data_IF_614929198586
#
_entry.id   IF_614929198586
#
_cell.length_a   1.000
_cell.length_b   1.000
_cell.length_c   1.000
_cell.angle_alpha   90.00
_cell.angle_beta   90.00
_cell.angle_gamma   90.00
#
_symmetry.space_group_name_H-M   'P 1'
#
loop_
_entity.id
_entity.type
_entity.pdbx_description
1 polymer ?
#
# COMPACT_ATOMS: atom_id res chain seq x y z
N UNK A 1 9.39 9.56 1.47
CA UNK A 1 7.94 8.95 1.66
C UNK A 1 7.65 10.48 2.45
N UNK A 2 5.83 10.42 2.10
CA UNK A 2 5.35 12.03 2.69
C UNK A 2 5.03 11.53 4.50
N UNK A 3 4.54 12.68 5.25
CA UNK A 3 4.01 12.54 6.41
C UNK A 3 2.63 13.68 6.52
N UNK A 4 1.61 12.82 6.63
CA UNK A 4 0.54 13.65 6.72
C UNK A 4 0.46 14.04 8.31
N UNK A 5 -0.65 15.39 8.26
CA UNK A 5 -1.32 15.46 9.95
C UNK A 5 -2.16 14.66 9.93
N UNK A 6 -3.20 13.89 9.41
CA UNK A 6 -4.20 12.85 9.09
C UNK A 6 -3.74 12.00 10.12
N UNK A 7 -4.49 11.81 10.93
CA UNK A 7 -4.07 11.04 12.05
C UNK A 7 -4.45 9.46 11.28
N UNK A 8 -5.54 9.08 10.85
CA UNK A 8 -5.33 7.91 10.02
C UNK A 8 -4.00 7.44 8.85
N UNK A 9 -3.97 8.13 8.12
CA UNK A 9 -2.52 8.47 7.11
C UNK A 9 -1.70 8.62 8.10
N UNK A 10 -1.19 9.25 9.39
CA UNK A 10 -0.17 9.00 10.11
C UNK A 10 0.33 7.94 11.31
N UNK A 11 -1.10 6.88 11.10
CA UNK A 11 -1.12 5.55 12.05
C UNK A 11 -0.86 4.76 10.19
N UNK A 12 -1.32 4.92 9.45
CA UNK A 12 -1.18 3.74 7.88
C UNK A 12 0.61 4.18 7.34
N UNK A 13 0.88 5.28 7.94
CA UNK A 13 2.66 5.23 7.60
C UNK A 13 3.02 4.55 8.64
N UNK A 14 2.99 4.36 9.72
CA UNK A 14 3.62 3.70 11.04
C UNK A 14 3.79 2.01 10.73
N UNK A 15 2.54 1.41 10.15
CA UNK A 15 2.09 0.57 10.29
C UNK A 15 2.57 0.11 8.53
N UNK A 16 2.62 0.18 7.79
CA UNK A 16 3.73 0.70 6.13
C UNK A 16 5.09 1.10 6.52
N UNK A 17 5.39 1.74 7.47
CA UNK A 17 7.12 1.55 7.30
C UNK A 17 7.22 0.38 8.18
N UNK A 18 6.73 -0.17 9.30
CA UNK A 18 6.98 -1.48 10.21
C UNK A 18 6.67 -2.87 9.30
N UNK A 19 5.61 -2.66 7.78
CA UNK A 19 5.09 -4.48 7.54
C UNK A 19 5.65 -3.90 5.91
N UNK A 20 4.59 -2.88 5.64
CA UNK A 20 4.61 -3.05 3.78
C UNK A 20 5.41 -2.79 3.58
N UNK A 21 6.42 -1.63 3.75
CA UNK A 21 7.39 -1.10 2.90
C UNK A 21 8.59 -2.26 2.22
N UNK A 22 8.97 -3.26 2.84
CA UNK A 22 9.81 -4.03 2.66
C UNK A 22 9.64 -4.54 1.21
N UNK A 23 8.38 -4.76 0.66
CA UNK A 23 8.03 -4.69 -0.62
C UNK A 23 7.72 -3.93 -1.37
N UNK A 24 6.62 -3.24 -1.04
CA UNK A 24 6.16 -1.59 -1.78
C UNK A 24 7.07 -0.47 -1.91
N UNK A 25 8.14 -0.16 -1.28
CA UNK A 25 9.17 0.94 -1.35
C UNK A 25 9.60 1.12 -2.61
N UNK A 26 10.41 0.20 -3.14
CA UNK A 26 11.29 -0.16 -4.42
C UNK A 26 10.45 -1.27 -5.40
N UNK A 27 9.09 -1.91 -4.69
CA UNK A 27 8.29 -3.08 -5.52
C UNK A 27 9.37 -3.93 -5.79
N UNK A 28 10.27 -4.56 -4.63
CA UNK A 28 10.49 -6.06 -4.35
C UNK A 28 9.29 -7.43 -5.15
N UNK A 29 9.63 -8.30 -5.59
CA UNK A 29 9.15 -9.32 -6.31
C UNK A 29 7.57 -8.66 -6.92
N UNK A 30 7.90 -7.56 -7.85
CA UNK A 30 7.09 -7.44 -8.60
C UNK A 30 5.64 -6.71 -7.52
N UNK A 31 6.23 -6.36 -6.28
CA UNK A 31 4.93 -5.43 -5.96
C UNK A 31 4.90 -3.95 -6.38
N UNK A 32 3.82 -3.34 -6.22
CA UNK A 32 3.11 -2.25 -7.02
C UNK A 32 4.17 -1.18 -5.94
N UNK A 33 5.52 -0.63 -6.35
CA UNK A 33 5.91 0.24 -6.03
C UNK A 33 5.21 1.77 -5.37
N UNK A 34 5.51 2.36 -4.55
CA UNK A 34 4.64 3.41 -4.11
C UNK A 34 5.02 4.45 -4.98
N UNK A 35 6.29 4.76 -5.96
CA UNK A 35 6.99 5.54 -6.96
C UNK A 35 5.92 5.26 -8.06
N UNK A 36 5.63 4.25 -8.40
CA UNK A 36 4.93 3.75 -10.38
C UNK A 36 3.92 4.62 -9.85
N UNK A 37 3.48 5.30 -10.37
CA UNK A 37 2.29 6.00 -10.34
C UNK A 37 1.29 5.04 -11.80
N UNK A 38 1.92 4.83 -12.84
CA UNK A 38 1.01 4.11 -13.96
C UNK A 38 0.45 3.21 -13.67
N UNK A 39 0.84 2.14 -12.77
CA UNK A 39 1.00 0.85 -12.29
C UNK A 39 -0.68 0.77 -10.73
N UNK A 40 -0.15 2.51 -10.32
CA UNK A 40 -1.16 2.37 -9.15
C UNK A 40 -2.09 3.61 -9.70
N UNK A 41 -2.45 3.86 -10.76
CA UNK A 41 -4.04 4.75 -11.15
C UNK A 41 -4.69 3.76 -11.25
N UNK A 42 -4.63 2.56 -11.93
CA UNK A 42 -5.92 1.84 -12.51
C UNK A 42 -6.14 1.15 -11.01
N UNK A 43 -5.29 1.25 -9.62
CA UNK A 43 -5.80 0.73 -8.72
C UNK A 43 -6.91 1.55 -7.62
N UNK A 44 -5.89 2.91 -8.14
CA UNK A 44 -6.66 3.81 -7.09
C UNK A 44 -8.33 4.07 -7.59
N UNK A 45 -8.10 4.04 -8.93
CA UNK A 45 -9.78 4.21 -9.67
C UNK A 45 -10.82 2.87 -8.83
N UNK A 46 -10.18 1.85 -8.24
CA UNK A 46 -11.35 1.09 -7.87
C UNK A 46 -11.46 1.29 -6.39
N UNK A 47 -11.39 2.36 -5.23
CA UNK A 47 -11.46 3.33 -4.60
C UNK A 47 -10.83 2.04 -3.18
N UNK A 48 -10.72 3.10 -2.09
CA UNK A 48 -9.75 2.25 -0.69
C UNK A 48 -10.65 1.28 -0.45
N UNK A 49 -12.09 1.23 -0.44
CA UNK A 49 -12.74 0.27 0.35
C UNK A 49 -12.88 -1.27 -0.90
N UNK A 50 -12.13 -1.26 -2.03
CA UNK A 50 -11.97 -2.54 -2.91
C UNK A 50 -10.94 -2.88 -2.33
N UNK A 51 -9.35 -2.25 -2.82
CA UNK A 51 -8.19 -1.97 -2.44
C UNK A 51 -7.58 -2.83 -1.29
N UNK A 52 -8.35 -2.33 0.03
CA UNK A 52 -7.79 -3.28 1.01
C UNK A 52 -8.16 -4.59 0.91
N UNK A 53 -8.99 -5.04 0.29
CA UNK A 53 -9.54 -6.56 0.42
C UNK A 53 -8.04 -7.79 -0.09
N UNK A 54 -7.31 -7.10 -0.98
CA UNK A 54 -6.28 -7.55 -1.43
C UNK A 54 -5.30 -8.16 0.20
N UNK A 55 -4.34 -6.68 0.40
CA UNK A 55 -4.02 -6.91 1.50
C UNK A 55 -4.71 -7.79 2.74
N UNK A 56 -5.19 -8.03 3.02
CA UNK A 56 -6.61 -8.66 3.89
C UNK A 56 -6.27 -9.81 4.07
N UNK A 57 -6.20 -10.71 2.39
CA UNK A 57 -6.77 -12.01 2.25
C UNK A 57 -5.22 -12.68 1.67
N UNK A 58 -4.40 -11.41 1.21
CA UNK A 58 -3.09 -11.79 0.44
C UNK A 58 -3.71 -12.20 -1.26
N UNK A 59 -2.95 -12.22 -2.09
CA UNK A 59 -2.49 -12.58 -3.56
C UNK A 59 -1.56 -13.56 -3.96
N UNK A 60 -2.52 -14.84 -4.47
CA UNK A 60 -1.07 -16.27 -4.50
C UNK A 60 -0.99 -15.71 -6.11
N UNK A 61 0.27 -16.26 -6.61
CA UNK A 61 0.37 -16.28 -8.07
C UNK A 61 0.23 -17.49 -8.38
N UNK A 62 0.45 -17.81 -9.58
CA UNK A 62 0.00 -18.84 -10.07
C UNK A 62 0.52 -20.07 -9.54
N UNK A 63 1.93 -20.01 -9.42
CA UNK A 63 2.31 -21.51 -8.37
C UNK A 63 1.68 -21.48 -7.11
N UNK A 64 0.56 -20.78 -6.44
CA UNK A 64 -0.47 -21.32 -5.75
C UNK A 64 0.38 -20.40 -4.62
N UNK A 65 1.53 -19.80 -4.44
CA UNK A 65 2.21 -19.23 -3.20
C UNK A 65 1.71 -18.02 -2.93
N UNK A 66 1.62 -17.29 -2.36
CA UNK A 66 1.37 -15.87 -1.67
C UNK A 66 2.65 -15.13 -2.64
N UNK A 67 2.34 -13.77 -2.98
CA UNK A 67 2.84 -13.03 -4.44
C UNK A 67 2.47 -11.64 -2.75
N UNK A 68 1.82 -11.91 -2.35
CA UNK A 68 1.56 -11.06 -1.47
C UNK A 68 0.55 -11.70 0.27
N UNK A 69 1.60 -11.68 1.34
CA UNK A 69 0.54 -12.57 1.99
C UNK A 69 -0.45 -11.82 3.04
N UNK A 70 -1.39 -12.90 3.58
CA UNK A 70 -2.49 -12.01 4.25
C UNK A 70 -1.92 -10.84 5.37
N UNK A 71 -2.49 -9.86 5.40
CA UNK A 71 -2.09 -8.78 6.37
C UNK A 71 -0.59 -8.30 6.50
N UNK A 72 -0.15 -8.45 5.18
CA UNK A 72 1.01 -8.08 4.57
C UNK A 72 2.29 -9.10 5.68
N UNK A 73 2.00 -10.37 5.52
CA UNK A 73 2.50 -11.29 6.37
C UNK A 73 2.56 -10.92 8.35
N UNK A 74 2.01 -10.05 8.57
CA UNK A 74 1.69 -9.93 10.00
C UNK A 74 0.13 -9.68 10.61
N UNK A 75 -0.08 -11.10 11.04
CA UNK A 75 -1.10 -11.57 11.70
C UNK A 75 -1.76 -10.75 12.27
N UNK A 76 -0.89 -10.03 13.70
CA UNK A 76 -1.16 -9.33 14.66
C UNK A 76 -1.96 -7.81 13.65
N UNK A 77 -1.73 -7.08 13.07
CA UNK A 77 -2.61 -6.03 12.10
C UNK A 77 -4.00 -6.44 12.46
N UNK A 78 -4.88 -5.85 12.79
CA UNK A 78 -6.49 -5.49 12.75
C UNK A 78 -6.95 -4.97 11.43
N UNK A 79 -7.89 -4.77 10.92
CA UNK A 79 -8.88 -4.65 9.50
C UNK A 79 -8.32 -3.48 9.18
N UNK A 80 -8.82 -2.47 10.12
CA UNK A 80 -8.61 -1.09 10.40
C UNK A 80 -6.62 -0.85 10.58
N UNK A 81 -5.92 -1.57 10.56
CA UNK A 81 -4.79 -1.47 10.86
C UNK A 81 -3.96 -1.16 9.06
N UNK A 82 -4.83 -2.23 8.94
CA UNK A 82 -4.59 -2.49 7.14
C UNK A 82 -5.10 -1.68 5.93
N UNK A 83 -6.20 -1.55 6.42
CA UNK A 83 -6.83 0.03 5.64
C UNK A 83 -6.17 1.62 5.63
N UNK A 84 -6.09 1.67 7.25
CA UNK A 84 -5.11 3.06 7.18
C UNK A 84 -3.78 2.72 6.74
N UNK A 85 -3.31 1.65 6.41
CA UNK A 85 -2.11 1.05 5.49
C UNK A 85 -1.97 1.75 4.10
N UNK A 86 -2.71 1.05 3.58
CA UNK A 86 -3.58 1.20 2.15
C UNK A 86 -3.71 2.59 2.18
N UNK A 87 -5.06 3.29 2.55
CA UNK A 87 -4.96 4.47 2.66
C UNK A 87 -3.59 5.59 2.43
N UNK A 88 -2.66 5.23 3.26
CA UNK A 88 -1.55 5.96 3.39
C UNK A 88 -0.57 5.81 2.14
N UNK A 89 -0.71 4.55 1.77
CA UNK A 89 0.01 4.12 0.00
C UNK A 89 -0.51 4.68 -1.26
N UNK A 90 -2.15 5.03 -0.79
CA UNK A 90 -2.33 6.01 -2.02
C UNK A 90 -2.77 7.13 -1.81
N UNK A 91 -2.63 7.51 -0.96
CA UNK A 91 -1.92 8.88 -0.51
C UNK A 91 -0.55 9.48 -0.79
N UNK A 92 0.26 8.41 -0.38
CA UNK A 92 1.60 8.75 -1.17
C UNK A 92 2.13 8.61 -2.46
N UNK A 93 1.19 7.80 -2.94
CA UNK A 93 1.39 7.38 -4.39
C UNK A 93 0.72 8.90 -4.96
N UNK A 94 -0.13 8.91 -4.81
CA UNK A 94 -0.85 10.61 -5.61
C UNK A 94 -0.02 12.23 -4.96
N UNK A 95 0.21 11.94 -3.89
CA UNK A 95 1.51 13.19 -3.13
C UNK A 95 2.82 13.04 -4.11
N UNK A 96 3.43 11.96 -4.57
CA UNK A 96 4.35 11.67 -5.05
C UNK A 96 4.66 11.98 -6.33
N UNK A 97 3.43 11.67 -7.35
CA UNK A 97 3.10 11.90 -8.77
C UNK A 97 2.80 13.54 -8.76
N UNK A 98 2.31 14.21 -8.02
CA UNK A 98 1.97 15.75 -8.18
C UNK A 98 3.55 16.66 -7.51
N UNK A 99 3.81 15.74 -6.85
CA UNK A 99 5.31 16.41 -6.43
C UNK A 99 6.26 16.40 -7.49
N UNK A 100 6.37 15.33 -8.57
CA UNK A 100 7.07 14.98 -9.48
C UNK A 100 6.89 15.78 -10.76
N UNK A 101 5.53 16.09 -10.93
CA UNK A 101 4.80 16.65 -12.37
C UNK A 101 5.10 18.21 -12.05
N UNK A 102 4.90 19.28 -10.51
CA UNK A 102 5.41 20.14 -9.88
C UNK A 102 6.43 21.06 -10.13
N UNK A 103 7.44 20.06 -10.50
CA UNK A 103 8.91 20.53 -10.82
C UNK A 103 8.83 21.61 -12.02
#
# INVERSE_FOLDING_TARGET
>A
MPRFTDLVLAEGRSIWMGTCRACHLMGVADAPAVTDYPNWEPRIAKGVPTLFKSPLHGIKGEDGKYKMPPRGGNERLTDQQIKAAVEYMVASVETLHQQANNQ
#
